data_IF_270171791336
#
_entry.id   IF_270171791336
#
_cell.length_a   1.000
_cell.length_b   1.000
_cell.length_c   1.000
_cell.angle_alpha   90.00
_cell.angle_beta   90.00
_cell.angle_gamma   90.00
#
_symmetry.space_group_name_H-M   'P 1'
#
loop_
_entity.id
_entity.type
_entity.pdbx_description
1 polymer ?
#
# COMPACT_ATOMS: atom_id res chain seq x y z
N UNK A 1 -6.77 30.19 22.69
CA UNK A 1 -5.56 30.20 22.78
C UNK A 1 -5.39 28.86 23.67
N UNK A 2 -5.11 27.88 23.32
CA UNK A 2 -4.75 26.25 23.46
C UNK A 2 -2.92 26.60 23.55
N UNK A 3 -2.58 26.72 24.76
CA UNK A 3 -1.01 26.74 25.06
C UNK A 3 -0.46 25.55 24.81
N UNK A 4 0.81 25.26 23.59
CA UNK A 4 1.18 24.10 23.33
C UNK A 4 2.01 23.37 24.15
N UNK A 5 1.63 22.47 24.16
CA UNK A 5 2.71 20.91 24.53
C UNK A 5 4.10 21.59 23.63
N UNK A 6 5.28 21.57 24.05
CA UNK A 6 6.30 21.71 22.93
C UNK A 6 6.51 22.27 21.51
N UNK A 7 5.36 23.36 21.93
CA UNK A 7 5.27 24.36 20.36
C UNK A 7 4.33 23.33 19.35
N UNK A 8 3.84 22.60 19.40
CA UNK A 8 2.72 21.93 18.27
C UNK A 8 1.17 22.26 18.91
N UNK A 9 0.36 22.34 18.19
CA UNK A 9 -1.17 22.53 18.04
C UNK A 9 -1.56 21.03 18.50
N UNK A 10 -2.25 21.37 20.05
CA UNK A 10 -2.94 20.67 21.31
C UNK A 10 -4.27 20.15 20.65
N UNK A 11 -4.56 21.18 19.94
CA UNK A 11 -6.12 20.07 19.24
C UNK A 11 -6.02 18.92 18.62
N UNK A 12 -4.69 18.89 18.02
CA UNK A 12 -4.38 17.83 16.91
C UNK A 12 -4.10 16.62 17.46
N UNK A 13 -3.31 16.41 18.65
CA UNK A 13 -3.27 15.85 19.86
C UNK A 13 -4.47 15.16 20.64
N UNK A 14 -5.50 15.79 20.95
CA UNK A 14 -6.20 15.50 21.58
C UNK A 14 -7.44 14.83 20.64
N UNK A 15 -7.58 14.99 19.22
CA UNK A 15 -8.02 14.27 18.52
C UNK A 15 -7.66 12.93 18.06
N UNK A 16 -6.31 12.90 17.76
CA UNK A 16 -5.55 11.33 17.91
C UNK A 16 -6.19 10.38 19.44
N UNK A 17 -5.53 11.21 20.46
CA UNK A 17 -5.81 10.86 21.69
C UNK A 17 -7.68 10.58 22.04
N UNK A 18 -8.29 10.68 21.30
CA UNK A 18 -10.06 10.91 21.96
C UNK A 18 -9.98 9.34 20.79
N UNK A 19 -9.55 9.18 19.84
CA UNK A 19 -9.52 8.46 18.81
C UNK A 19 -8.93 7.14 19.44
N UNK A 20 -7.85 6.96 20.06
CA UNK A 20 -7.08 5.46 20.46
C UNK A 20 -7.99 5.50 22.06
N UNK A 21 -8.33 6.18 22.47
CA UNK A 21 -8.99 6.01 23.82
C UNK A 21 -10.62 5.35 23.51
N UNK A 22 -11.35 5.99 22.49
CA UNK A 22 -12.51 5.07 22.13
C UNK A 22 -11.85 3.63 21.41
N UNK A 23 -11.39 3.38 20.60
CA UNK A 23 -10.63 2.14 20.30
C UNK A 23 -10.46 1.14 20.94
N UNK A 24 -9.43 1.50 22.17
CA UNK A 24 -9.43 0.75 23.37
C UNK A 24 -10.47 0.45 24.12
N UNK A 25 -11.53 1.64 24.50
CA UNK A 25 -12.58 1.13 25.45
C UNK A 25 -13.17 0.13 24.41
N UNK A 26 -13.21 -0.05 23.08
CA UNK A 26 -14.03 -1.24 22.67
C UNK A 26 -13.19 -2.42 22.48
N UNK A 27 -11.87 -2.84 23.27
CA UNK A 27 -10.83 -3.21 23.01
C UNK A 27 -10.57 -3.99 21.26
N UNK A 28 -10.35 -2.77 20.58
CA UNK A 28 -9.87 -2.87 19.32
C UNK A 28 -8.41 -2.42 19.23
N UNK A 29 -7.12 -3.27 18.48
CA UNK A 29 -6.11 -2.90 19.19
C UNK A 29 -6.14 -1.96 17.56
N UNK A 30 -4.92 -0.90 17.98
CA UNK A 30 -5.19 0.38 17.09
C UNK A 30 -3.78 0.26 16.18
N UNK A 31 -3.50 0.28 14.78
CA UNK A 31 -2.96 -0.05 13.77
C UNK A 31 -2.94 1.02 13.16
N UNK A 32 -1.83 2.32 13.38
CA UNK A 32 -1.58 3.30 13.03
C UNK A 32 -0.43 3.58 11.56
N UNK A 33 -0.57 4.32 10.74
CA UNK A 33 -0.11 4.47 9.60
C UNK A 33 0.53 6.05 10.00
N UNK A 34 1.95 5.93 10.01
CA UNK A 34 2.33 7.99 10.10
C UNK A 34 2.41 8.65 9.12
N UNK A 35 2.27 8.21 7.65
CA UNK A 35 2.17 8.86 6.58
C UNK A 35 1.30 8.71 5.61
N UNK A 36 0.29 8.78 5.07
CA UNK A 36 -0.68 8.83 4.49
C UNK A 36 -0.92 9.91 3.29
N UNK A 37 -0.45 10.14 2.57
CA UNK A 37 -0.12 10.90 1.28
C UNK A 37 -0.75 12.72 1.85
N UNK A 38 -0.65 12.42 3.04
CA UNK A 38 -0.82 13.96 3.16
C UNK A 38 0.10 14.84 3.53
N UNK A 39 1.68 15.20 3.10
CA UNK A 39 2.41 15.89 3.04
C UNK A 39 1.97 17.67 3.44
N UNK A 40 2.28 17.94 4.48
CA UNK A 40 2.48 19.07 5.03
C UNK A 40 2.83 19.87 3.50
N UNK A 41 1.77 21.02 3.47
CA UNK A 41 2.42 21.79 1.97
C UNK A 41 3.59 22.77 2.13
N UNK A 42 3.99 23.42 3.61
CA UNK A 42 5.39 23.55 3.86
C UNK A 42 7.00 23.03 3.67
N UNK A 43 6.26 21.56 3.59
CA UNK A 43 7.24 20.60 3.55
C UNK A 43 7.79 20.41 1.69
N UNK A 44 6.63 20.30 1.26
CA UNK A 44 6.25 20.20 -0.39
C UNK A 44 7.28 21.60 -0.94
N UNK A 45 6.84 22.61 -0.03
CA UNK A 45 7.57 24.17 -0.73
C UNK A 45 8.78 23.77 -0.71
N UNK A 46 9.27 23.33 0.33
CA UNK A 46 10.75 23.23 0.62
C UNK A 46 11.51 21.62 -0.35
N UNK A 47 10.41 21.27 -1.18
CA UNK A 47 10.98 20.21 -2.22
C UNK A 47 10.36 19.31 -1.93
N UNK A 48 9.72 18.85 -0.81
CA UNK A 48 8.90 17.63 -0.21
C UNK A 48 9.55 16.55 -0.52
N UNK A 49 9.19 15.52 -1.00
CA UNK A 49 9.51 13.88 -1.47
C UNK A 49 11.07 14.13 -2.01
N UNK A 50 11.23 14.83 -3.23
CA UNK A 50 12.54 15.52 -3.84
C UNK A 50 13.80 15.85 -3.10
N UNK A 51 13.51 16.41 -1.61
CA UNK A 51 14.17 17.04 -0.93
C UNK A 51 14.85 16.16 -0.01
N UNK A 52 16.25 15.42 0.21
CA UNK A 52 16.47 14.60 0.76
C UNK A 52 16.81 14.53 2.17
N UNK A 53 16.56 16.35 2.75
CA UNK A 53 16.18 16.43 4.00
C UNK A 53 14.85 16.05 4.67
N UNK A 54 13.85 15.32 3.82
CA UNK A 54 12.45 14.83 4.14
C UNK A 54 13.01 13.41 5.06
N UNK A 55 13.48 12.95 4.82
CA UNK A 55 14.02 11.35 5.68
C UNK A 55 14.87 11.75 7.28
N UNK A 56 15.04 12.93 7.39
CA UNK A 56 15.19 13.91 8.47
C UNK A 56 14.23 14.36 9.54
N UNK A 57 13.51 14.97 8.63
CA UNK A 57 11.75 15.53 8.98
C UNK A 57 11.04 14.25 9.35
N UNK A 58 10.95 13.28 8.85
CA UNK A 58 9.90 12.24 8.65
C UNK A 58 10.43 11.64 9.95
N UNK A 59 11.62 11.33 10.58
CA UNK A 59 12.59 10.31 11.61
C UNK A 59 11.94 11.72 12.81
N UNK A 60 11.96 12.80 12.43
CA UNK A 60 11.69 13.89 13.95
C UNK A 60 9.66 13.62 14.34
N UNK A 61 9.44 13.61 13.42
CA UNK A 61 7.35 13.26 13.14
C UNK A 61 7.51 12.42 13.70
N UNK A 62 8.09 11.10 13.24
CA UNK A 62 8.00 9.32 13.94
C UNK A 62 8.01 9.51 15.26
N UNK A 63 9.37 10.36 15.56
CA UNK A 63 9.92 10.55 17.14
C UNK A 63 8.43 10.86 18.16
N UNK A 64 8.08 12.10 17.57
CA UNK A 64 7.08 12.47 17.91
C UNK A 64 5.73 11.61 18.06
N UNK A 65 5.53 11.30 17.34
CA UNK A 65 4.32 10.03 17.55
C UNK A 65 3.90 8.50 18.07
N UNK A 66 5.56 8.57 18.36
CA UNK A 66 6.04 6.98 19.45
C UNK A 66 5.96 7.95 20.60
N UNK A 67 6.64 8.72 20.62
CA UNK A 67 6.70 9.19 21.85
C UNK A 67 5.12 9.35 22.85
N UNK A 68 4.49 10.07 22.01
CA UNK A 68 3.10 10.50 22.37
C UNK A 68 1.91 9.63 22.64
N UNK A 69 1.89 8.85 21.35
CA UNK A 69 1.00 7.25 21.30
C UNK A 69 1.60 5.91 21.53
N UNK A 70 2.83 5.67 21.54
CA UNK A 70 3.37 4.26 21.41
C UNK A 70 3.12 3.54 22.38
N UNK A 71 2.68 4.41 23.87
CA UNK A 71 2.07 3.50 24.84
C UNK A 71 0.76 2.40 24.70
N UNK A 72 -0.03 3.27 23.45
CA UNK A 72 -1.48 2.53 23.50
C UNK A 72 -1.30 2.02 22.10
N UNK A 73 -0.32 2.38 21.35
CA UNK A 73 -0.09 2.00 19.69
C UNK A 73 0.59 0.43 19.54
N UNK A 74 0.54 -0.36 19.12
CA UNK A 74 1.17 -1.76 19.43
C UNK A 74 1.69 -2.54 17.28
N UNK A 75 1.27 -1.68 16.71
CA UNK A 75 1.34 -1.65 15.41
C UNK A 75 1.38 -0.29 14.29
N UNK A 76 2.99 -0.01 14.27
CA UNK A 76 3.20 1.16 13.43
C UNK A 76 3.50 0.59 11.79
N UNK A 77 2.97 1.84 11.32
CA UNK A 77 3.16 1.47 9.87
C UNK A 77 3.51 2.76 9.27
N UNK A 78 4.83 3.17 8.81
CA UNK A 78 5.76 4.20 8.59
C UNK A 78 4.84 4.98 7.57
N UNK A 79 4.62 4.11 6.62
CA UNK A 79 4.61 4.75 4.82
C UNK A 79 3.63 3.84 4.15
N UNK A 80 2.42 4.36 3.94
CA UNK A 80 1.41 3.85 2.96
C UNK A 80 1.49 3.69 1.85
N UNK A 81 1.88 3.10 0.86
CA UNK A 81 2.07 2.67 -0.81
C UNK A 81 3.08 3.82 -1.25
N UNK A 82 4.26 3.95 -0.83
CA UNK A 82 5.55 4.25 -1.60
C UNK A 82 5.26 4.86 -2.85
N UNK A 83 5.27 3.96 -3.41
CA UNK A 83 5.39 3.85 -5.30
C UNK A 83 4.09 4.99 -5.87
N UNK A 84 2.44 5.14 -4.70
CA UNK A 84 1.93 6.13 -5.52
C UNK A 84 2.20 7.28 -5.10
N UNK A 85 2.92 7.59 -3.91
CA UNK A 85 3.35 8.65 -3.02
C UNK A 85 4.59 9.46 -4.72
N UNK A 86 5.49 7.96 -4.81
CA UNK A 86 6.52 8.44 -5.86
C UNK A 86 6.37 8.68 -7.09
N UNK A 87 5.58 7.50 -8.02
CA UNK A 87 4.99 7.66 -9.35
C UNK A 87 3.58 8.56 -9.41
N UNK A 88 2.46 8.42 -8.72
CA UNK A 88 1.71 8.94 -8.82
C UNK A 88 1.41 10.47 -8.29
N UNK A 89 2.75 10.94 -7.43
CA UNK A 89 2.85 11.85 -6.98
C UNK A 89 3.77 13.03 -8.15
N UNK A 90 5.05 12.67 -7.97
CA UNK A 90 6.35 13.10 -8.58
C UNK A 90 6.66 12.72 -10.19
N UNK A 91 6.05 11.50 -10.61
CA UNK A 91 6.02 11.04 -12.14
C UNK A 91 5.11 11.20 -12.73
N UNK A 92 3.97 10.69 -12.96
CA UNK A 92 2.81 11.23 -13.50
C UNK A 92 2.13 12.09 -13.25
N UNK A 93 2.28 12.94 -11.93
CA UNK A 93 1.63 13.45 -11.79
C UNK A 93 0.05 13.66 -11.09
N UNK A 94 -0.95 12.40 -11.58
CA UNK A 94 -1.69 12.29 -11.17
C UNK A 94 -3.18 12.60 -9.88
N UNK A 95 -1.71 12.29 -8.47
CA UNK A 95 -1.81 12.33 -7.37
C UNK A 95 -1.21 13.02 -7.31
N UNK A 96 -1.56 14.32 -5.67
CA UNK A 96 -0.68 15.01 -5.57
C UNK A 96 0.51 14.97 -4.83
N UNK A 97 1.81 15.56 -5.10
CA UNK A 97 1.63 17.10 -5.29
C UNK A 97 1.21 17.40 -6.94
N UNK A 98 0.55 16.70 -7.85
CA UNK A 98 0.70 16.47 -9.46
C UNK A 98 1.93 17.42 -10.21
N UNK A 99 3.40 16.60 -9.69
CA UNK A 99 4.33 16.90 -10.20
C UNK A 99 4.92 15.68 -11.40
N UNK A 100 4.96 16.22 -12.46
CA UNK A 100 5.47 15.46 -13.59
C UNK A 100 6.61 15.99 -14.19
N UNK A 101 7.55 15.27 -13.69
CA UNK A 101 9.26 15.28 -13.75
C UNK A 101 10.12 15.02 -14.93
N UNK A 102 11.23 15.71 -15.42
CA UNK A 102 12.07 14.29 -15.94
C UNK A 102 11.73 13.17 -15.19
N UNK A 103 12.02 11.83 -15.87
CA UNK A 103 12.02 10.06 -15.36
C UNK A 103 13.20 9.99 -14.35
N UNK A 104 13.68 11.13 -13.28
CA UNK A 104 14.68 11.10 -12.46
C UNK A 104 13.80 11.22 -10.93
N UNK A 105 12.61 12.29 -11.03
CA UNK A 105 11.65 12.31 -9.83
C UNK A 105 11.63 11.50 -9.24
N UNK A 106 10.73 10.54 -10.07
CA UNK A 106 9.95 9.06 -9.49
C UNK A 106 11.27 8.15 -8.25
N UNK A 107 12.65 8.43 -9.46
CA UNK A 107 13.37 7.50 -8.43
C UNK A 107 13.73 8.61 -7.39
N UNK A 108 14.13 9.91 -6.93
CA UNK A 108 14.48 10.54 -6.21
C UNK A 108 13.35 10.51 -4.91
N UNK A 109 12.25 10.68 -5.02
CA UNK A 109 11.32 10.72 -4.46
C UNK A 109 11.21 8.97 -3.77
N UNK A 110 11.26 8.05 -4.65
CA UNK A 110 11.28 6.84 -4.16
C UNK A 110 12.65 6.32 -2.91
N UNK A 111 13.46 6.86 -3.47
CA UNK A 111 15.14 6.70 -2.71
C UNK A 111 14.53 7.32 -1.67
N UNK A 112 14.21 8.54 -1.32
CA UNK A 112 13.87 8.88 0.48
C UNK A 112 12.95 8.56 1.15
N UNK A 113 11.59 8.13 0.27
CA UNK A 113 10.68 7.48 0.88
C UNK A 113 11.51 6.28 1.44
N UNK A 114 12.07 5.06 0.98
CA UNK A 114 13.23 4.42 1.75
C UNK A 114 13.61 4.76 2.63
N UNK A 115 14.52 5.70 2.52
CA UNK A 115 15.38 6.12 3.21
C UNK A 115 14.46 6.56 4.40
N UNK A 116 13.22 7.57 4.44
CA UNK A 116 12.88 8.04 5.55
C UNK A 116 11.69 6.71 6.37
N UNK A 117 11.25 6.03 5.39
CA UNK A 117 10.91 4.39 6.31
C UNK A 117 11.86 3.95 6.98
N UNK A 118 13.24 3.50 6.64
CA UNK A 118 14.50 2.85 7.78
C UNK A 118 14.64 4.14 8.82
N UNK A 119 15.16 5.20 8.73
CA UNK A 119 15.37 6.01 9.65
C UNK A 119 13.85 5.77 10.67
N UNK A 120 12.82 5.67 10.43
CA UNK A 120 11.37 5.86 11.43
C UNK A 120 11.83 4.51 12.00
N UNK A 121 11.65 3.32 11.45
CA UNK A 121 11.74 1.73 11.93
C UNK A 121 13.37 1.77 12.60
N UNK A 122 14.41 1.90 12.33
CA UNK A 122 15.42 2.47 13.05
C UNK A 122 15.52 3.25 14.37
N UNK A 123 14.87 4.22 14.61
CA UNK A 123 14.40 4.90 15.69
C UNK A 123 13.55 3.99 16.82
N UNK A 124 12.69 3.37 15.99
CA UNK A 124 11.64 2.75 17.21
C UNK A 124 12.26 1.35 17.66
N UNK A 125 13.25 0.67 16.92
CA UNK A 125 14.25 -0.17 16.99
C UNK A 125 14.76 0.10 18.49
N UNK A 126 15.55 1.17 18.40
CA UNK A 126 16.75 1.47 19.02
C UNK A 126 16.32 2.16 20.58
N UNK A 127 15.04 3.20 20.30
CA UNK A 127 14.58 3.87 21.70
C UNK A 127 12.96 3.25 22.26
N UNK A 128 12.43 3.05 21.36
CA UNK A 128 10.69 2.82 21.67
C UNK A 128 10.56 1.04 21.58
N UNK A 129 11.15 0.06 21.27
CA UNK A 129 10.76 -0.99 21.22
C UNK A 129 11.16 -1.79 22.27
N UNK A 130 12.10 -1.30 22.66
CA UNK A 130 12.69 -2.09 24.56
C UNK A 130 11.20 -1.88 25.37
N UNK A 131 10.86 -0.50 25.42
CA UNK A 131 9.49 -0.32 26.59
C UNK A 131 8.14 -0.16 25.62
N UNK A 132 7.98 0.23 24.51
CA UNK A 132 6.64 -0.16 23.95
C UNK A 132 6.20 -1.65 23.41
N UNK A 133 7.32 -2.66 23.41
CA UNK A 133 7.28 -3.54 22.24
C UNK A 133 6.23 -3.99 21.71
N UNK A 134 6.15 -2.81 20.77
CA UNK A 134 5.37 -3.16 19.72
C UNK A 134 5.92 -3.11 18.28
N UNK A 135 5.31 -3.13 17.39
CA UNK A 135 6.12 -3.66 15.63
C UNK A 135 5.50 -2.71 14.57
N UNK A 136 7.28 -2.33 13.92
CA UNK A 136 7.11 -1.30 13.02
C UNK A 136 7.36 -1.92 11.77
N UNK A 137 6.35 -1.37 10.55
CA UNK A 137 6.77 -1.66 9.35
C UNK A 137 6.25 -0.88 7.93
N UNK A 138 6.28 -1.30 7.07
CA UNK A 138 5.52 -0.27 5.81
C UNK A 138 4.69 -1.17 5.03
N UNK A 139 3.39 -0.15 4.57
CA UNK A 139 2.64 -0.96 3.92
C UNK A 139 2.61 -0.78 1.82
N UNK A 140 3.06 -1.74 1.55
CA UNK A 140 3.63 -1.49 -0.16
C UNK A 140 2.10 -2.11 -0.72
N UNK A 141 1.67 -1.36 -1.86
CA UNK A 141 1.25 -1.68 -2.86
C UNK A 141 1.37 -2.55 -3.61
N UNK A 142 0.48 -3.92 -4.25
CA UNK A 142 1.39 -5.19 -4.99
C UNK A 142 0.07 -5.65 -5.57
N UNK A 143 0.26 -5.25 -7.25
CA UNK A 143 -0.68 -5.77 -7.70
C UNK A 143 -0.52 -7.25 -8.47
N UNK A 144 -1.13 -8.38 -8.93
CA UNK A 144 -0.26 -9.43 -9.37
C UNK A 144 0.36 -9.12 -10.87
N UNK A 145 0.97 -9.25 -11.69
CA UNK A 145 1.15 -9.50 -12.61
C UNK A 145 1.37 -10.93 -13.44
N UNK A 146 0.21 -11.49 -13.96
CA UNK A 146 0.37 -12.37 -14.74
C UNK A 146 0.72 -12.72 -16.15
N UNK A 147 1.80 -13.69 -16.68
CA UNK A 147 2.24 -13.55 -18.07
C UNK A 147 0.59 -13.76 -18.71
N UNK A 148 0.83 -13.16 -20.03
CA UNK A 148 -0.44 -12.87 -20.81
C UNK A 148 -1.09 -14.49 -21.89
N UNK A 149 0.31 -15.38 -21.59
CA UNK A 149 1.10 -16.77 -22.48
C UNK A 149 1.88 -17.23 -21.78
N UNK A 150 1.78 -18.58 -22.41
CA UNK A 150 3.53 -19.60 -21.60
C UNK A 150 4.35 -19.09 -22.46
N UNK A 151 4.78 -17.86 -23.25
CA UNK A 151 6.21 -17.41 -23.97
C UNK A 151 6.93 -17.13 -22.24
N UNK A 152 7.97 -17.32 -22.77
CA UNK A 152 9.39 -17.12 -21.75
C UNK A 152 9.36 -15.46 -21.60
N UNK A 153 9.21 -14.71 -22.65
CA UNK A 153 9.31 -13.08 -22.47
C UNK A 153 7.98 -12.75 -22.22
N UNK A 154 6.77 -13.56 -22.11
CA UNK A 154 5.50 -12.89 -21.31
C UNK A 154 6.12 -13.06 -19.56
N UNK A 155 6.38 -14.08 -19.17
CA UNK A 155 7.00 -14.79 -18.07
C UNK A 155 7.79 -13.62 -17.29
N UNK A 156 9.15 -13.55 -18.13
CA UNK A 156 9.71 -12.73 -17.83
C UNK A 156 9.52 -11.22 -17.72
N UNK A 157 8.81 -10.42 -18.45
CA UNK A 157 7.80 -9.52 -17.86
C UNK A 157 7.29 -9.13 -16.80
N UNK A 158 6.32 -10.34 -16.67
CA UNK A 158 5.36 -10.70 -15.51
C UNK A 158 6.39 -10.25 -13.98
N UNK A 159 7.82 -11.00 -14.05
CA UNK A 159 8.52 -10.79 -13.17
C UNK A 159 8.91 -9.72 -13.05
N UNK A 160 9.57 -9.19 -14.26
CA UNK A 160 10.26 -7.66 -14.27
C UNK A 160 9.17 -6.64 -13.57
N UNK A 161 7.68 -6.56 -13.78
CA UNK A 161 6.46 -5.65 -13.44
C UNK A 161 6.72 -5.89 -12.21
N UNK A 162 6.33 -7.14 -11.95
CA UNK A 162 6.60 -7.33 -10.09
C UNK A 162 7.68 -6.66 -9.39
N UNK A 163 8.65 -6.69 -10.06
CA UNK A 163 10.27 -5.99 -8.93
C UNK A 163 9.77 -4.62 -9.77
N UNK A 164 9.75 -4.30 -10.63
CA UNK A 164 9.40 -2.69 -10.48
C UNK A 164 8.03 -1.93 -8.93
N UNK A 165 6.99 -2.62 -9.68
CA UNK A 165 6.41 -2.54 -8.23
C UNK A 165 6.07 -2.93 -7.36
N UNK A 166 6.35 -3.84 -6.35
CA UNK A 166 6.45 -4.49 -5.06
C UNK A 166 8.10 -4.42 -4.35
N UNK A 167 8.66 -5.08 -6.10
CA UNK A 167 10.25 -5.53 -5.64
C UNK A 167 11.10 -4.03 -5.31
N UNK A 168 11.07 -2.80 -5.66
CA UNK A 168 11.27 -1.56 -5.77
C UNK A 168 11.77 -1.39 -4.47
N UNK A 169 10.73 -1.20 -3.74
CA UNK A 169 10.62 -0.80 -2.11
C UNK A 169 10.93 -2.02 -1.43
N UNK A 170 10.48 -3.50 -1.79
CA UNK A 170 10.20 -4.59 -1.32
C UNK A 170 12.26 -4.71 -0.79
N UNK A 171 12.76 -4.96 -2.27
CA UNK A 171 14.29 -6.00 -2.32
C UNK A 171 15.30 -4.78 -1.54
N UNK A 172 15.22 -3.73 -0.96
CA UNK A 172 16.42 -2.69 -0.09
C UNK A 172 15.97 -3.45 0.94
N UNK A 173 14.56 -3.29 1.98
CA UNK A 173 13.73 -3.91 3.16
C UNK A 173 14.09 -5.08 3.48
N UNK A 174 13.14 -6.03 2.55
CA UNK A 174 13.60 -7.38 3.08
C UNK A 174 14.29 -8.28 2.14
N UNK A 175 15.18 -7.59 1.51
CA UNK A 175 16.28 -8.23 0.46
C UNK A 175 17.29 -8.07 1.25
N UNK A 176 18.24 -7.62 0.07
CA UNK A 176 19.68 -7.67 0.17
C UNK A 176 20.22 -5.91 0.26
N UNK A 177 19.57 -5.25 0.74
CA UNK A 177 19.56 -3.77 0.78
C UNK A 177 20.20 -3.09 -0.46
N UNK A 178 19.61 -3.44 -1.24
CA UNK A 178 19.43 -3.17 -3.05
C UNK A 178 18.34 -3.01 -3.49
N UNK A 179 18.45 -2.25 -4.95
CA UNK A 179 17.13 -2.36 -5.59
C UNK A 179 17.23 -3.61 -6.75
N UNK A 180 15.76 -4.05 -6.87
CA UNK A 180 15.86 -5.19 -7.97
C UNK A 180 16.93 -5.25 -8.83
N UNK A 181 17.52 -6.10 -9.59
CA UNK A 181 19.03 -6.06 -10.19
C UNK A 181 18.52 -6.06 -11.39
N UNK A 182 17.12 -6.18 -11.77
CA UNK A 182 16.28 -5.87 -13.38
C UNK A 182 16.12 -5.08 -13.47
N UNK A 183 15.68 -3.89 -12.07
CA UNK A 183 15.30 -2.62 -12.37
C UNK A 183 16.66 -1.68 -12.64
N UNK A 184 17.29 -1.78 -11.51
CA UNK A 184 18.57 -1.23 -11.74
C UNK A 184 19.44 -1.80 -13.44
N UNK A 185 19.42 -2.70 -13.95
CA UNK A 185 19.99 -2.94 -15.71
C UNK A 185 19.08 -2.05 -15.53
N UNK A 186 17.32 -2.50 -16.13
CA UNK A 186 17.08 -1.47 -17.26
C UNK A 186 16.62 -0.29 -17.75
N UNK A 187 16.89 0.41 -16.07
CA UNK A 187 16.89 1.84 -15.80
C UNK A 187 18.39 2.63 -16.44
N UNK A 188 19.52 1.90 -16.30
CA UNK A 188 20.32 2.09 -16.14
C UNK A 188 21.16 1.99 -17.66
N UNK A 189 20.84 1.13 -18.58
CA UNK A 189 20.10 1.03 -19.55
C UNK A 189 20.08 1.74 -20.58
N UNK A 190 18.69 2.40 -20.29
CA UNK A 190 17.47 3.33 -20.73
C UNK A 190 18.51 4.63 -20.22
N UNK A 191 18.67 4.84 -19.18
CA UNK A 191 19.37 6.05 -18.67
C UNK A 191 20.70 6.46 -19.74
N UNK A 192 21.66 5.96 -19.78
CA UNK A 192 22.81 6.06 -21.30
C UNK A 192 22.28 6.09 -22.59
N UNK A 193 21.15 5.67 -23.05
CA UNK A 193 21.18 5.42 -24.37
C UNK A 193 20.56 7.03 -24.21
N UNK A 194 19.37 7.61 -23.27
CA UNK A 194 18.86 8.85 -23.35
C UNK A 194 19.83 9.59 -22.95
N UNK A 195 21.18 9.73 -22.75
CA UNK A 195 22.14 10.70 -22.64
C UNK A 195 22.12 10.60 -20.97
N UNK A 196 21.47 10.34 -19.96
CA UNK A 196 22.01 10.77 -18.47
C UNK A 196 23.40 10.03 -18.03
N UNK A 197 24.30 10.84 -17.84
CA UNK A 197 25.32 10.34 -16.55
C UNK A 197 25.32 11.12 -15.58
N UNK A 198 25.30 10.58 -13.94
CA UNK A 198 24.79 9.27 -13.43
C UNK A 198 23.32 9.28 -14.06
N UNK A 199 23.39 7.27 -13.93
CA UNK A 199 21.60 7.09 -14.10
C UNK A 199 20.70 7.46 -13.14
N UNK A 200 19.60 7.77 -14.04
CA UNK A 200 18.47 7.85 -13.36
C UNK A 200 17.59 7.76 -12.18
N UNK A 201 18.17 6.27 -11.77
CA UNK A 201 18.05 5.62 -10.59
C UNK A 201 18.76 5.91 -9.60
N UNK A 202 18.69 6.37 -8.34
CA UNK A 202 19.68 6.58 -7.29
C UNK A 202 20.51 5.35 -6.69
N UNK A 203 21.84 5.41 -6.15
CA UNK A 203 22.60 4.08 -5.59
C UNK A 203 22.72 4.50 -4.40
N UNK A 204 22.16 3.73 -3.80
CA UNK A 204 22.78 3.61 -1.95
C UNK A 204 23.60 3.20 -1.77
N UNK A 205 24.64 4.26 -0.78
CA UNK A 205 25.63 4.30 -0.01
C UNK A 205 26.02 3.25 0.76
N UNK A 206 27.04 2.82 1.12
CA UNK A 206 27.76 1.17 1.90
C UNK A 206 26.35 1.56 3.16
N UNK A 207 26.74 2.89 4.10
CA UNK A 207 25.81 3.06 5.06
C UNK A 207 24.17 3.23 5.28
N UNK A 208 24.13 3.84 3.43
CA UNK A 208 22.38 3.49 3.42
C UNK A 208 21.99 1.89 3.05
N UNK A 209 22.47 1.58 2.40
CA UNK A 209 22.21 -0.34 2.70
C UNK A 209 22.20 -1.12 3.78
N UNK A 210 23.04 -0.23 5.10
CA UNK A 210 22.83 -1.04 6.26
C UNK A 210 21.79 -0.80 7.17
N UNK A 211 21.43 0.99 6.65
CA UNK A 211 20.29 1.22 7.24
C UNK A 211 18.89 0.78 6.74
N UNK A 212 18.43 0.67 5.70
CA UNK A 212 17.65 0.01 5.19
C UNK A 212 17.37 -1.59 5.11
N UNK A 213 18.53 -2.54 5.12
CA UNK A 213 18.05 -4.18 5.10
C UNK A 213 18.07 -4.54 6.50
N UNK A 214 16.76 -4.86 6.41
CA UNK A 214 15.95 -5.39 7.78
C UNK A 214 15.05 -4.51 8.39
N UNK A 215 14.93 -3.31 7.94
CA UNK A 215 13.92 -2.47 8.61
C UNK A 215 12.73 -2.40 8.66
N UNK A 216 11.80 -3.52 9.08
CA UNK A 216 10.45 -4.24 9.32
C UNK A 216 10.60 -5.10 10.36
N UNK A 217 9.37 -4.74 10.78
CA UNK A 217 9.27 -6.37 11.39
C UNK A 217 7.67 -6.98 10.92
N UNK A 218 7.69 -6.85 10.25
CA UNK A 218 6.37 -7.74 9.15
C UNK A 218 6.34 -6.24 8.01
N UNK A 219 5.72 -7.64 7.03
CA UNK A 219 5.25 -6.84 5.69
C UNK A 219 3.84 -6.36 5.56
N UNK A 220 3.87 -5.39 4.96
CA UNK A 220 2.56 -4.61 5.10
C UNK A 220 2.00 -4.72 3.31
N UNK A 221 0.68 -5.10 3.55
CA UNK A 221 0.32 -5.78 2.05
C UNK A 221 -1.05 -4.72 1.50
N UNK A 222 -0.75 -4.03 0.78
CA UNK A 222 -1.77 -3.73 -0.04
C UNK A 222 -2.49 -4.29 -0.83
N UNK A 223 -3.68 -5.13 -1.42
CA UNK A 223 -3.43 -5.59 -2.58
C UNK A 223 -5.48 -5.51 -3.12
N UNK A 224 -5.43 -5.52 -4.34
CA UNK A 224 -6.38 -5.11 -4.83
C UNK A 224 -6.58 -6.14 -6.08
N UNK A 225 -5.84 -6.10 -7.08
CA UNK A 225 -5.96 -6.59 -8.27
C UNK A 225 -5.15 -7.26 -9.16
N UNK A 226 -5.07 -7.93 -10.40
CA UNK A 226 -4.09 -8.75 -11.06
C UNK A 226 -4.28 -7.75 -12.50
N UNK A 227 -3.23 -7.97 -13.61
CA UNK A 227 -3.63 -7.81 -14.96
C UNK A 227 -2.58 -8.90 -15.83
N UNK A 228 -2.38 -9.22 -16.93
CA UNK A 228 -1.90 -9.59 -17.94
C UNK A 228 -0.64 -9.10 -18.28
N UNK A 229 0.32 -9.86 -18.43
CA UNK A 229 1.88 -8.84 -18.93
C UNK A 229 2.33 -9.77 -19.97
N UNK A 230 2.77 -8.64 -21.07
CA UNK A 230 3.57 -9.33 -22.12
C UNK A 230 4.81 -8.45 -22.06
N UNK A 231 6.08 -8.73 -22.65
CA UNK A 231 7.36 -7.74 -22.81
C UNK A 231 6.82 -7.41 -24.10
N UNK A 232 6.58 -5.87 -24.23
CA UNK A 232 7.06 -4.84 -24.71
C UNK A 232 7.94 -3.76 -24.50
N UNK A 233 9.04 -3.78 -25.85
CA UNK A 233 9.99 -2.80 -25.53
C UNK A 233 9.61 -1.17 -25.78
N UNK A 234 9.94 -0.48 -25.09
CA UNK A 234 9.43 1.25 -25.32
C UNK A 234 10.10 1.76 -25.81
N UNK A 235 9.72 2.58 -26.44
CA UNK A 235 10.22 4.07 -27.38
C UNK A 235 11.20 5.08 -26.13
N UNK A 236 12.92 4.59 -26.17
CA UNK A 236 13.77 5.08 -26.09
C UNK A 236 13.36 6.58 -25.90
N UNK A 237 13.21 7.19 -26.86
CA UNK A 237 12.45 8.85 -26.36
C UNK A 237 11.74 9.22 -25.16
N UNK A 238 11.05 8.23 -24.56
CA UNK A 238 10.22 8.17 -23.69
C UNK A 238 10.96 8.40 -22.28
N UNK A 239 11.19 9.02 -21.44
CA UNK A 239 11.67 8.92 -20.43
C UNK A 239 10.81 8.87 -18.95
N UNK A 240 10.60 7.94 -18.59
CA UNK A 240 9.58 7.59 -18.01
C UNK A 240 9.74 6.65 -16.85
N UNK A 241 9.22 6.07 -15.72
CA UNK A 241 8.94 5.10 -14.97
C UNK A 241 8.31 4.03 -15.43
N UNK A 242 7.06 4.58 -15.97
CA UNK A 242 6.39 3.28 -16.88
C UNK A 242 7.08 2.73 -17.92
N UNK A 243 7.61 3.69 -18.63
CA UNK A 243 8.66 3.10 -19.80
C UNK A 243 9.77 1.93 -19.45
N UNK A 244 10.34 2.48 -18.50
CA UNK A 244 11.89 1.80 -18.32
C UNK A 244 11.26 0.58 -17.61
N UNK A 245 10.56 -0.11 -17.44
CA UNK A 245 9.84 -1.77 -17.51
C UNK A 245 9.96 -2.48 -18.85
N UNK A 246 9.72 -1.65 -19.83
CA UNK A 246 9.47 -2.82 -21.22
C UNK A 246 8.63 -3.73 -21.09
N UNK A 247 6.92 -3.61 -20.34
CA UNK A 247 6.08 -4.16 -20.31
C UNK A 247 5.15 -3.58 -21.17
N UNK A 248 4.18 -4.39 -21.42
CA UNK A 248 2.49 -3.84 -21.93
C UNK A 248 1.56 -4.50 -20.96
N UNK A 249 0.62 -4.00 -20.60
CA UNK A 249 -0.68 -4.54 -19.52
C UNK A 249 -1.88 -4.81 -20.32
N UNK A 250 -2.71 -5.18 -19.64
CA UNK A 250 -3.86 -5.63 -20.09
C UNK A 250 -4.67 -6.26 -19.08
N UNK A 251 -5.90 -6.79 -19.49
CA UNK A 251 -7.20 -7.43 -18.58
C UNK A 251 -7.97 -8.41 -19.57
N UNK A 252 -8.08 -9.64 -18.84
CA UNK A 252 -8.96 -10.57 -19.48
C UNK A 252 -10.58 -10.00 -19.74
N UNK A 253 -11.16 -9.65 -20.69
CA UNK A 253 -12.11 -9.28 -20.86
C UNK A 253 -13.09 -9.87 -20.16
N UNK A 254 -12.74 -11.87 -19.47
CA UNK A 254 -14.05 -12.27 -18.61
C UNK A 254 -13.92 -11.92 -17.14
N UNK A 255 -13.08 -11.14 -16.71
CA UNK A 255 -13.04 -10.42 -15.32
C UNK A 255 -13.57 -9.15 -15.39
N UNK A 256 -14.54 -9.59 -13.94
CA UNK A 256 -15.57 -8.64 -13.80
C UNK A 256 -14.62 -7.12 -13.30
N UNK A 257 -15.57 -6.19 -13.27
CA UNK A 257 -14.75 -4.67 -13.56
C UNK A 257 -15.43 -4.47 -12.04
N UNK A 258 -15.07 -3.17 -11.45
CA UNK A 258 -15.60 -2.38 -10.30
C UNK A 258 -16.34 -1.04 -10.44
N UNK A 259 -16.23 -0.08 -9.99
CA UNK A 259 -16.62 1.16 -9.81
C UNK A 259 -15.38 2.17 -10.37
N UNK A 260 -13.79 1.24 -10.48
CA UNK A 260 -12.98 1.40 -10.64
C UNK A 260 -12.31 1.18 -11.92
N UNK A 261 -11.96 1.47 -12.71
CA UNK A 261 -11.45 1.20 -14.63
C UNK A 261 -10.40 0.02 -14.20
N UNK A 262 -9.59 0.34 -13.07
CA UNK A 262 -7.86 0.24 -12.67
C UNK A 262 -8.04 -1.66 -11.71
N UNK A 263 -9.96 -1.50 -11.28
CA UNK A 263 -9.84 -2.72 -10.42
C UNK A 263 -10.31 -3.86 -11.30
N UNK A 264 -10.02 -5.04 -10.93
CA UNK A 264 -10.91 -5.94 -11.63
C UNK A 264 -10.75 -7.28 -10.49
N UNK A 265 -11.73 -8.13 -10.64
CA UNK A 265 -12.25 -9.54 -9.56
C UNK A 265 -10.62 -10.36 -9.86
N UNK A 266 -10.13 -10.70 -9.52
CA UNK A 266 -8.65 -11.16 -9.57
C UNK A 266 -8.12 -12.17 -8.15
N UNK A 267 -9.18 -12.92 -7.91
CA UNK A 267 -9.05 -13.63 -6.45
C UNK A 267 -7.89 -14.63 -6.18
N UNK A 268 -7.35 -15.04 -7.52
CA UNK A 268 -6.17 -16.21 -7.59
C UNK A 268 -4.60 -15.46 -7.14
N UNK A 269 -4.78 -14.14 -7.48
CA UNK A 269 -3.65 -13.33 -7.44
C UNK A 269 -3.17 -13.21 -6.28
N UNK A 270 -3.94 -12.89 -5.41
CA UNK A 270 -3.90 -12.53 -3.98
C UNK A 270 -3.10 -13.81 -3.24
N UNK A 271 -3.48 -14.92 -3.56
CA UNK A 271 -2.67 -15.94 -3.14
C UNK A 271 -0.91 -16.08 -4.21
N UNK A 272 -1.37 -15.94 -4.94
CA UNK A 272 0.16 -15.50 -5.60
C UNK A 272 1.14 -14.68 -5.42
N UNK A 273 0.67 -13.62 -5.07
CA UNK A 273 1.23 -12.57 -4.65
C UNK A 273 2.02 -12.73 -2.98
N UNK A 274 0.70 -13.27 -2.62
CA UNK A 274 1.20 -13.70 -0.82
C UNK A 274 2.60 -14.82 -1.20
N UNK A 275 2.39 -15.86 -1.93
CA UNK A 275 3.12 -16.77 -1.99
C UNK A 275 4.56 -16.44 -2.80
N UNK A 276 4.54 -15.38 -3.61
CA UNK A 276 5.93 -14.28 -4.31
C UNK A 276 6.41 -13.46 -3.59
N UNK A 277 6.11 -12.91 -1.87
CA UNK A 277 6.52 -12.23 -1.42
C UNK A 277 7.16 -13.13 -0.50
N UNK A 278 6.67 -14.71 -0.12
CA UNK A 278 7.10 -15.63 0.61
C UNK A 278 8.28 -16.17 0.40
N UNK A 279 8.58 -16.20 -0.89
CA UNK A 279 9.86 -17.18 -1.64
C UNK A 279 10.47 -15.86 -1.88
N UNK A 280 10.75 -14.78 -1.92
CA UNK A 280 11.70 -13.74 -2.27
C UNK A 280 12.35 -13.08 -1.18
N UNK A 281 11.63 -13.21 0.01
CA UNK A 281 11.90 -11.85 0.85
C UNK A 281 11.73 -13.16 2.77
N UNK A 282 12.29 -14.18 2.40
CA UNK A 282 12.04 -15.15 3.62
C UNK A 282 11.53 -15.55 4.44
N UNK A 283 9.89 -15.56 3.96
CA UNK A 283 9.01 -15.99 4.79
C UNK A 283 8.13 -14.78 5.68
N UNK A 284 8.54 -13.83 5.68
CA UNK A 284 8.07 -12.51 6.53
C UNK A 284 6.78 -12.70 7.38
N UNK A 285 6.33 -12.14 8.05
CA UNK A 285 5.13 -12.01 9.05
C UNK A 285 4.18 -10.92 7.91
N UNK A 286 3.27 -11.15 7.21
CA UNK A 286 2.17 -10.43 6.52
C UNK A 286 1.44 -10.11 7.10
N UNK A 287 0.70 -8.73 6.83
CA UNK A 287 -0.50 -8.35 7.27
C UNK A 287 -0.72 -7.17 5.96
N UNK A 288 -2.10 -8.07 6.03
CA UNK A 288 -3.16 -7.19 4.57
C UNK A 288 -3.57 -5.98 5.33
N UNK A 289 -2.87 -5.10 5.05
CA UNK A 289 -3.33 -3.67 5.23
C UNK A 289 -4.75 -2.99 4.60
N UNK A 290 -4.66 -3.26 3.41
CA UNK A 290 -5.96 -3.10 2.50
C UNK A 290 -6.51 -4.47 1.79
N UNK A 291 -6.89 -4.20 1.40
CA UNK A 291 -8.36 -5.28 0.39
C UNK A 291 -9.21 -4.33 0.47
N UNK A 292 -10.09 -4.00 -0.85
CA UNK A 292 -11.40 -3.47 -1.32
C UNK A 292 -12.07 -3.70 -2.31
N UNK A 293 -13.29 -3.18 -2.48
CA UNK A 293 -13.70 -3.23 -4.12
C UNK A 293 -14.81 -1.77 -3.75
N UNK A 294 -14.37 -1.37 -5.34
CA UNK A 294 -15.48 -0.16 -5.69
C UNK A 294 -16.97 -0.42 -6.24
N UNK A 295 -17.83 0.20 -5.74
CA UNK A 295 -18.87 0.17 -6.60
C UNK A 295 -18.94 1.68 -7.12
N UNK A 296 -20.06 2.61 -8.20
CA UNK A 296 -20.12 3.36 -8.42
C UNK A 296 -21.53 4.34 -7.71
N UNK A 297 -22.73 3.25 -6.95
CA UNK A 297 -24.17 3.65 -6.94
C UNK A 297 -23.95 3.53 -4.85
N UNK A 298 -23.09 3.38 -4.58
CA UNK A 298 -23.42 3.23 -2.77
C UNK A 298 -24.09 2.43 -2.58
N UNK A 299 -24.59 1.45 -3.23
CA UNK A 299 -25.94 0.10 -3.05
C UNK A 299 -25.62 -0.34 -1.46
N UNK A 300 -26.70 -0.36 -0.95
CA UNK A 300 -26.79 -1.22 0.56
C UNK A 300 -26.43 -2.71 0.18
N UNK A 301 -27.19 -3.15 -0.58
CA UNK A 301 -27.02 -4.47 -1.18
C UNK A 301 -26.05 -4.61 -2.53
N UNK A 302 -24.45 -4.21 -1.79
CA UNK A 302 -23.28 -4.59 -3.17
C UNK A 302 -23.12 -6.25 -2.89
N UNK A 303 -23.80 -6.99 -3.35
CA UNK A 303 -23.47 -8.38 -3.52
C UNK A 303 -21.66 -8.60 -4.16
N UNK A 304 -21.28 -7.83 -5.39
CA UNK A 304 -20.07 -7.89 -5.97
C UNK A 304 -19.25 -7.70 -4.94
N UNK A 305 -19.12 -6.93 -4.27
CA UNK A 305 -18.66 -6.57 -2.82
C UNK A 305 -18.07 -7.55 -2.18
N UNK A 306 -19.38 -7.91 -1.40
CA UNK A 306 -20.09 -9.72 -0.79
C UNK A 306 -18.84 -10.70 -1.98
N UNK A 307 -18.93 -10.80 -2.88
CA UNK A 307 -18.28 -11.74 -3.89
C UNK A 307 -16.79 -11.76 -3.81
N UNK A 308 -16.33 -10.39 -3.68
CA UNK A 308 -14.88 -9.92 -3.69
C UNK A 308 -14.51 -10.63 -2.34
N UNK A 309 -14.74 -10.13 -1.36
CA UNK A 309 -14.38 -10.14 0.09
C UNK A 309 -14.50 -11.91 0.52
N UNK A 310 -15.40 -12.25 -0.22
CA UNK A 310 -14.96 -13.74 -0.05
C UNK A 310 -14.28 -14.65 -0.19
N UNK A 311 -13.77 -14.34 -1.90
CA UNK A 311 -13.30 -15.13 -2.62
C UNK A 311 -11.95 -14.37 -2.50
N UNK A 312 -11.61 -13.35 -2.20
CA UNK A 312 -10.17 -13.03 -1.92
C UNK A 312 -9.47 -13.20 -0.56
N UNK A 313 -10.35 -13.66 0.68
CA UNK A 313 -10.27 -14.00 1.98
C UNK A 313 -10.17 -15.37 1.94
N UNK A 314 -10.76 -15.63 1.21
CA UNK A 314 -10.55 -17.35 1.01
C UNK A 314 -9.46 -17.87 0.43
N UNK A 315 -8.31 -16.98 -0.67
CA UNK A 315 -7.56 -17.18 -0.91
C UNK A 315 -6.23 -17.01 -0.20
N UNK A 316 -6.69 -15.87 0.49
CA UNK A 316 -5.70 -15.55 2.09
C UNK A 316 -5.83 -17.21 2.79
N UNK A 317 -6.74 -17.61 3.26
CA UNK A 317 -6.89 -18.96 3.89
C UNK A 317 -6.04 -19.70 3.29
N UNK A 318 -5.84 -19.73 1.86
CA UNK A 318 -5.49 -20.81 1.39
C UNK A 318 -4.06 -20.77 1.13
N UNK A 319 -3.59 -19.85 0.76
CA UNK A 319 -1.99 -19.50 1.34
C UNK A 319 -1.93 -19.57 2.78
N UNK A 320 -2.35 -19.28 3.61
CA UNK A 320 -1.56 -19.66 5.06
C UNK A 320 -2.35 -20.73 5.26
N UNK A 321 -2.39 -22.03 4.43
CA UNK A 321 -2.64 -23.23 4.11
C UNK A 321 -1.18 -24.29 3.15
N UNK A 322 -0.76 -23.16 2.35
CA UNK A 322 0.32 -23.01 1.31
C UNK A 322 1.74 -22.93 2.64
N UNK A 323 1.56 -22.68 3.56
CA UNK A 323 2.63 -21.98 5.06
C UNK A 323 3.07 -20.63 4.35
N UNK A 324 2.31 -19.51 3.68
CA UNK A 324 2.76 -18.46 4.47
C UNK A 324 2.17 -17.73 5.60
N UNK A 325 3.26 -17.18 5.73
CA UNK A 325 2.70 -16.32 7.31
C UNK A 325 1.55 -15.42 7.31
N UNK A 326 0.49 -15.30 6.69
CA UNK A 326 -0.60 -14.17 7.11
C UNK A 326 -0.62 -14.26 8.19
N UNK A 327 -0.43 -12.71 9.01
CA UNK A 327 -1.08 -12.78 10.76
C UNK A 327 -2.44 -11.59 10.75
N UNK A 328 -2.55 -10.91 9.96
CA UNK A 328 -3.78 -9.83 9.83
C UNK A 328 -4.20 -9.93 8.52
N UNK A 329 -5.44 -9.16 8.61
CA UNK A 329 -6.15 -8.36 7.42
C UNK A 329 -7.33 -7.37 7.77
N UNK A 330 -7.20 -5.98 6.94
CA UNK A 330 -7.90 -5.19 7.49
C UNK A 330 -8.77 -4.71 5.98
N UNK A 331 -10.29 -4.93 5.62
CA UNK A 331 -10.87 -4.34 4.52
C UNK A 331 -10.72 -2.63 4.31
N UNK A 332 -10.07 -2.93 2.97
CA UNK A 332 -10.70 -0.84 2.45
C UNK A 332 -12.28 -1.03 1.98
N UNK A 333 -12.89 -0.16 2.62
CA UNK A 333 -12.40 0.57 3.96
C UNK A 333 -13.68 0.62 5.07
N UNK A 334 -13.21 1.10 6.38
CA UNK A 334 -14.67 0.80 7.07
C UNK A 334 -16.11 1.73 7.21
N UNK A 335 -15.67 2.29 5.94
CA UNK A 335 -16.73 3.40 5.33
C UNK A 335 -16.36 4.04 4.05
N UNK A 336 -17.53 4.49 3.32
CA UNK A 336 -17.23 5.55 2.92
C UNK A 336 -16.45 6.89 2.61
N UNK A 337 -15.81 6.65 1.93
CA UNK A 337 -14.76 8.26 2.30
C UNK A 337 -14.40 9.21 0.94
N UNK A 338 -13.48 9.94 0.87
CA UNK A 338 -13.10 10.95 -0.13
C UNK A 338 -11.60 9.89 -0.56
N UNK A 339 -12.19 9.41 -2.00
CA UNK A 339 -11.17 8.74 -3.04
C UNK A 339 -10.30 9.81 -3.84
N UNK A 340 -9.71 9.93 -3.07
CA UNK A 340 -8.59 11.12 -3.86
C UNK A 340 -9.03 11.71 -4.82
N UNK A 341 -8.36 11.62 -6.31
CA UNK A 341 -9.06 12.08 -7.30
C UNK A 341 -10.02 12.19 -7.70
N UNK A 342 -10.87 10.84 -7.66
CA UNK A 342 -12.39 10.60 -7.66
C UNK A 342 -13.32 10.76 -6.76
N UNK A 343 -13.03 11.75 -6.22
CA UNK A 343 -13.47 12.01 -5.01
C UNK A 343 -14.77 11.42 -4.32
N UNK A 344 -16.10 11.60 -4.18
CA UNK A 344 -16.58 10.47 -3.51
C UNK A 344 -17.37 9.70 -4.61
N UNK A 345 -16.86 10.19 -5.88
CA UNK A 345 -17.42 9.07 -6.94
C UNK A 345 -17.47 7.41 -6.86
N UNK A 346 -16.23 7.48 -6.32
CA UNK A 346 -16.12 5.57 -6.41
C UNK A 346 -16.44 5.31 -4.83
N UNK A 347 -16.80 4.37 -4.06
CA UNK A 347 -17.34 3.87 -2.64
C UNK A 347 -16.69 2.41 -2.16
N UNK A 348 -15.99 2.66 -1.65
CA UNK A 348 -15.38 1.23 -1.34
C UNK A 348 -15.52 1.13 0.30
N UNK A 349 -16.35 2.14 1.13
CA UNK A 349 -16.59 1.28 2.32
C UNK A 349 -17.98 0.61 2.22
N UNK A 350 -17.74 -0.71 4.18
CA UNK A 350 -18.55 -1.70 4.40
C UNK A 350 -20.04 -0.90 4.92
N UNK A 351 -19.79 0.58 5.14
CA UNK A 351 -20.75 1.06 5.67
C UNK A 351 -20.91 2.42 4.70
N UNK A 352 -22.04 2.70 3.91
CA UNK A 352 -22.51 3.37 2.98
C UNK A 352 -22.38 5.23 4.16
N UNK A 353 -22.07 6.10 3.96
CA UNK A 353 -22.03 7.45 4.25
C UNK A 353 -22.92 8.16 3.61
N UNK A 354 -24.00 9.04 4.13
CA UNK A 354 -24.91 9.82 3.43
C UNK A 354 -24.11 11.42 3.22
N UNK A 355 -23.39 11.24 2.42
CA UNK A 355 -22.49 13.30 2.38
C UNK A 355 -23.53 14.25 2.11
N UNK A 356 -24.73 13.96 1.52
CA UNK A 356 -25.63 15.20 1.74
C UNK A 356 -26.11 15.82 3.25
N UNK A 357 -25.97 15.04 4.01
CA UNK A 357 -26.54 15.08 5.18
C UNK A 357 -25.05 15.86 6.78
N UNK A 358 -25.72 16.78 7.13
CA UNK A 358 -24.57 17.49 8.28
C UNK A 358 -24.23 16.53 9.34
N UNK A 359 -24.97 15.26 9.93
CA UNK A 359 -24.21 14.63 10.47
C UNK A 359 -23.27 12.85 9.95
N UNK A 360 -23.49 13.13 8.78
CA UNK A 360 -23.05 12.13 7.71
C UNK A 360 -23.26 10.65 8.25
N UNK A 361 -24.32 10.16 8.22
CA UNK A 361 -24.87 9.38 8.62
C UNK A 361 -24.08 7.72 8.18
N UNK A 362 -23.78 6.46 8.85
CA UNK A 362 -23.38 5.56 8.42
C UNK A 362 -24.45 4.50 8.49
N UNK A 363 -25.02 3.67 7.07
CA UNK A 363 -25.31 2.50 7.28
C UNK A 363 -24.59 1.89 6.64
N UNK A 364 -24.93 0.27 7.12
CA UNK A 364 -23.98 -1.10 7.71
C UNK A 364 -24.50 -1.51 5.85
N UNK A 365 -23.37 -2.20 4.96
CA UNK A 365 -23.81 -2.57 3.56
C UNK A 365 -24.25 -4.12 3.91
N UNK A 366 -24.12 -5.01 2.96
CA UNK A 366 -24.42 -6.42 3.07
C UNK A 366 -23.15 -6.69 2.95
N UNK A 367 -21.85 -6.08 2.61
CA UNK A 367 -20.52 -6.72 2.97
C UNK A 367 -20.12 -6.24 4.37
N UNK A 368 -20.85 -5.43 4.75
CA UNK A 368 -20.13 -5.06 6.34
C UNK A 368 -20.98 -5.82 7.03
N UNK A 369 -22.16 -6.59 6.66
CA UNK A 369 -22.77 -7.49 7.40
C UNK A 369 -21.70 -8.99 7.13
N UNK A 370 -22.34 -9.25 5.79
CA UNK A 370 -20.78 -10.39 5.40
C UNK A 370 -19.65 -10.36 6.44
N UNK A 371 -18.69 -9.30 6.68
CA UNK A 371 -17.83 -9.33 6.79
C UNK A 371 -18.20 -9.49 8.61
N UNK A 372 -18.57 -8.97 8.95
CA UNK A 372 -18.98 -9.11 10.25
C UNK A 372 -19.34 -10.48 10.58
N UNK A 373 -20.15 -11.45 10.21
CA UNK A 373 -20.35 -12.95 10.45
C UNK A 373 -19.32 -13.61 10.17
N UNK A 374 -17.92 -13.24 9.41
CA UNK A 374 -16.84 -13.76 8.84
C UNK A 374 -16.01 -13.78 9.83
N UNK A 375 -15.74 -13.06 10.56
CA UNK A 375 -15.18 -12.33 11.65
C UNK A 375 -15.50 -13.29 13.01
N UNK A 376 -17.22 -13.36 13.26
CA UNK A 376 -17.61 -14.01 14.59
C UNK A 376 -17.64 -15.58 14.22
N UNK A 377 -17.87 -15.76 12.63
CA UNK A 377 -17.59 -17.75 12.88
C UNK A 377 -16.08 -17.80 13.07
N UNK A 378 -14.86 -16.82 12.81
CA UNK A 378 -13.58 -17.26 12.40
C UNK A 378 -13.13 -18.22 11.37
N UNK A 379 -14.16 -17.94 10.25
CA UNK A 379 -14.00 -18.40 9.14
C UNK A 379 -15.13 -18.70 8.15
N UNK A 380 -15.21 -19.44 7.45
CA UNK A 380 -15.76 -20.04 6.49
C UNK A 380 -16.81 -21.40 6.82
N UNK A 381 -18.00 -20.98 7.06
CA UNK A 381 -19.17 -22.40 8.15
C UNK A 381 -18.89 -22.73 6.79
N UNK A 382 -19.52 -24.63 7.03
CA UNK A 382 -19.34 -25.47 5.90
C UNK A 382 -21.14 -25.28 5.30
N UNK A 383 -22.38 -24.02 6.06
CA UNK A 383 -23.69 -24.24 5.51
C UNK A 383 -23.28 -22.74 4.53
N UNK A 384 -22.38 -22.36 4.67
CA UNK A 384 -22.75 -20.93 3.39
C UNK A 384 -21.65 -21.13 2.33
N UNK A 385 -21.37 -22.58 1.71
CA UNK A 385 -21.41 -23.12 0.06
C UNK A 385 -21.36 -21.98 -0.77
N UNK A 386 -21.43 -21.23 -1.30
CA UNK A 386 -21.69 -20.01 -2.71
C UNK A 386 -22.98 -20.24 -2.81
N UNK A 387 -24.05 -20.47 -2.35
CA UNK A 387 -25.45 -20.23 -2.82
C UNK A 387 -26.64 -20.24 -1.33
N UNK A 388 -26.34 -18.73 -1.02
CA UNK A 388 -27.66 -18.06 -0.25
C UNK A 388 -26.90 -16.94 -0.10
N UNK A 389 -27.44 -15.92 -1.20
CA UNK A 389 -28.24 -14.55 -0.71
C UNK A 389 -29.55 -15.02 -1.76
N UNK A 390 -30.38 -14.75 -0.79
CA UNK A 390 -31.40 -14.84 -2.01
C UNK A 390 -31.71 -13.80 -2.75
N UNK A 391 -31.76 -13.82 -4.51
CA UNK A 391 -31.80 -12.61 -4.84
C UNK A 391 -33.34 -12.33 -4.72
N UNK A 392 -33.73 -11.58 -3.84
CA UNK A 392 -35.17 -10.97 -4.31
C UNK A 392 -35.46 -10.56 -5.60
N UNK A 393 -36.28 -10.81 -5.94
CA UNK A 393 -36.81 -10.06 -7.23
C UNK A 393 -37.91 -9.01 -6.83
#
# INVERSE_FOLDING_TARGET
MVQSHHGFDVGCFECCNQSLVVVNAANIEPMVTLYHWDLPQSLEDMGGWLNSSIADWFEEYARLCYTEFGNDVKIWITINEPWVVAYQGYGSGINAPGRYGPGTFTYQAGHNLILAHARAYRLYESEFKPTQQGKAGITLNINWYDPKDDQVSSQEAAERAMQFLGGWFANPIFGNGEYPAVMRQKVDEKSAAQGYNPSRLPVFTAEQKLLVQGSSDFFGLNYYTGSLTINKIQDISIVDYSADQDIETSYDPSWYGSGSSWLKITPFGMRNTLKWIRDRFNDPDIIITENGFSDNAGNLDDLMRVYYYKHNINNVLKAIKDGVKVIGYAAWSLMDNFEWGSGYTQKFGIFNVDFATADLNRTAKASGRYYAQLIRDNGFTADQPCNNYPIGY
#
